data_IF_488979759384
#
_entry.id   IF_488979759384
#
_cell.length_a   1.000
_cell.length_b   1.000
_cell.length_c   1.000
_cell.angle_alpha   90.00
_cell.angle_beta   90.00
_cell.angle_gamma   90.00
#
_symmetry.space_group_name_H-M   'P 1'
#
loop_
_entity.id
_entity.type
_entity.pdbx_description
1 polymer ?
#
# COMPACT_ATOMS: atom_id res chain seq x y z
N UNK A 1 -16.85 11.72 -13.04
CA UNK A 1 -17.74 12.67 -11.65
C UNK A 1 -16.96 12.59 -10.82
N UNK A 2 -16.21 13.37 -10.34
CA UNK A 2 -15.52 13.17 -9.12
C UNK A 2 -16.52 13.38 -7.48
N UNK A 3 -16.66 12.75 -6.96
CA UNK A 3 -17.49 12.93 -5.43
C UNK A 3 -16.61 13.79 -4.94
N UNK A 4 -16.75 15.24 -4.43
CA UNK A 4 -15.45 15.73 -3.16
C UNK A 4 -15.56 14.62 -2.14
N UNK A 5 -14.61 15.36 -1.54
CA UNK A 5 -14.46 14.72 0.04
C UNK A 5 -16.04 14.97 0.29
N UNK A 6 -16.35 14.07 1.39
CA UNK A 6 -17.17 14.26 2.64
C UNK A 6 -17.37 15.67 2.99
N UNK A 7 -18.13 16.28 3.18
CA UNK A 7 -18.37 17.36 4.22
C UNK A 7 -18.19 17.00 5.40
N UNK A 8 -17.81 17.72 6.68
CA UNK A 8 -17.90 17.16 7.99
C UNK A 8 -19.25 16.62 8.20
N UNK A 9 -20.26 17.47 8.02
CA UNK A 9 -22.08 17.02 8.02
C UNK A 9 -21.80 15.69 7.30
N UNK A 10 -21.38 15.22 6.09
CA UNK A 10 -21.40 13.77 5.92
C UNK A 10 -20.66 12.86 6.28
N UNK A 11 -19.80 12.95 6.80
CA UNK A 11 -18.97 12.19 8.21
C UNK A 11 -19.52 11.95 9.66
N UNK A 12 -20.34 13.27 9.68
CA UNK A 12 -20.94 12.60 11.02
C UNK A 12 -22.26 12.14 10.29
N UNK A 13 -22.84 11.96 9.63
CA UNK A 13 -24.39 11.29 9.10
C UNK A 13 -23.87 9.92 9.32
N UNK A 14 -22.72 9.47 8.74
CA UNK A 14 -22.10 7.79 8.60
C UNK A 14 -22.01 7.42 9.85
N UNK A 15 -21.38 8.34 10.72
CA UNK A 15 -21.04 8.24 12.15
C UNK A 15 -21.85 7.57 13.07
N UNK A 16 -23.19 7.96 12.59
CA UNK A 16 -24.21 7.92 13.48
C UNK A 16 -24.84 6.51 12.96
N UNK A 17 -24.68 6.35 12.07
CA UNK A 17 -24.96 4.79 11.64
C UNK A 17 -23.99 3.51 12.04
N UNK A 18 -23.29 3.69 12.58
CA UNK A 18 -22.15 3.03 12.99
C UNK A 18 -22.62 2.25 14.52
N UNK A 19 -22.72 0.86 15.14
CA UNK A 19 -22.77 0.15 16.24
C UNK A 19 -22.25 1.21 17.00
N UNK A 20 -22.87 1.72 18.14
CA UNK A 20 -22.46 1.36 19.20
C UNK A 20 -22.43 0.75 20.46
N UNK A 21 -20.70 0.54 20.72
CA UNK A 21 -20.87 -0.51 21.62
C UNK A 21 -19.94 -0.12 23.05
N UNK A 22 -20.80 0.23 23.71
CA UNK A 22 -20.80 0.65 25.45
C UNK A 22 -19.33 0.03 26.07
N UNK A 23 -19.35 -1.60 25.85
CA UNK A 23 -18.27 -2.75 26.04
C UNK A 23 -16.92 -2.79 25.29
N UNK A 24 -17.35 -2.25 24.08
CA UNK A 24 -16.18 -2.24 23.30
C UNK A 24 -14.58 -2.09 23.80
N UNK A 25 -13.76 -3.40 23.97
CA UNK A 25 -12.16 -3.70 24.72
C UNK A 25 -11.58 -2.34 23.67
N UNK A 26 -11.81 -1.69 22.28
CA UNK A 26 -11.39 -1.16 22.02
C UNK A 26 -11.81 0.87 22.13
N UNK A 27 -11.22 1.20 22.13
CA UNK A 27 -11.88 2.74 22.82
C UNK A 27 -12.28 3.45 21.64
N UNK A 28 -11.41 2.83 20.82
CA UNK A 28 -11.78 3.04 18.90
C UNK A 28 -12.51 3.00 17.92
N UNK A 29 -13.31 2.08 18.75
CA UNK A 29 -14.63 1.70 18.15
C UNK A 29 -15.75 2.49 17.87
N UNK A 30 -16.50 2.75 16.60
CA UNK A 30 -16.39 1.37 15.20
C UNK A 30 -15.42 1.89 14.38
N UNK A 31 -14.63 2.82 14.42
CA UNK A 31 -13.78 3.13 13.02
C UNK A 31 -12.37 3.03 13.26
N UNK A 32 -12.21 3.00 14.51
CA UNK A 32 -10.60 2.86 15.51
C UNK A 32 -10.06 3.81 14.98
N UNK A 33 -10.56 4.92 14.77
CA UNK A 33 -9.37 6.38 14.80
C UNK A 33 -8.95 6.52 16.45
N UNK A 34 -7.56 6.60 15.83
CA UNK A 34 -7.14 6.79 17.27
C UNK A 34 -7.06 8.55 17.78
N UNK A 35 -6.85 8.93 19.16
CA UNK A 35 -6.56 10.35 20.23
C UNK A 35 -5.10 11.07 19.70
N UNK A 36 -5.11 10.43 18.84
CA UNK A 36 -3.10 10.93 18.66
C UNK A 36 -3.15 12.67 17.32
N UNK A 37 -2.35 13.36 17.98
CA UNK A 37 -2.45 14.69 16.87
C UNK A 37 -1.04 14.04 16.55
N UNK A 38 -1.21 14.60 14.73
CA UNK A 38 0.07 14.03 13.64
C UNK A 38 0.87 15.00 13.77
N UNK A 39 2.21 14.29 13.45
CA UNK A 39 3.62 15.07 13.78
C UNK A 39 3.30 15.90 12.67
N UNK A 40 4.17 17.37 13.65
CA UNK A 40 4.40 18.53 12.34
C UNK A 40 5.56 18.66 12.68
N UNK A 41 6.32 18.58 11.43
CA UNK A 41 7.96 18.75 11.31
C UNK A 41 8.74 20.06 11.57
N UNK A 42 7.43 20.81 11.83
CA UNK A 42 8.01 22.50 12.34
C UNK A 42 8.03 22.44 14.09
N UNK A 43 7.52 21.97 14.62
CA UNK A 43 7.83 21.69 16.28
C UNK A 43 7.86 20.25 16.86
N UNK A 44 7.33 19.07 15.86
CA UNK A 44 8.18 18.08 16.69
C UNK A 44 9.36 17.40 15.79
N UNK A 45 10.06 16.84 16.51
CA UNK A 45 10.86 15.62 15.76
C UNK A 45 11.29 14.33 15.82
N UNK A 46 10.00 13.32 15.99
CA UNK A 46 9.63 12.26 15.66
C UNK A 46 8.12 12.31 15.50
N UNK A 47 7.84 10.76 14.79
CA UNK A 47 6.24 10.20 14.76
C UNK A 47 5.77 10.56 15.63
N UNK A 48 4.06 10.92 15.27
CA UNK A 48 2.91 10.54 16.03
C UNK A 48 3.45 9.09 16.48
N UNK A 49 2.71 9.03 18.44
CA UNK A 49 2.85 7.51 18.63
C UNK A 49 1.23 7.20 18.97
N UNK A 50 0.41 5.98 18.79
CA UNK A 50 -0.24 5.73 19.21
C UNK A 50 0.15 3.99 20.41
N UNK A 51 -0.78 3.64 21.25
CA UNK A 51 -0.51 3.06 22.26
C UNK A 51 -1.53 1.69 22.02
N UNK A 52 -2.39 1.83 20.95
CA UNK A 52 -2.96 0.63 19.96
C UNK A 52 -2.16 -0.09 18.90
N UNK A 53 -1.98 -1.35 18.72
CA UNK A 53 -2.31 -2.38 17.22
C UNK A 53 -2.93 -1.37 16.37
N UNK A 54 -2.45 -1.54 14.84
CA UNK A 54 -3.07 -1.48 13.54
C UNK A 54 -4.63 -1.53 13.53
N UNK A 55 -5.70 -0.43 13.00
CA UNK A 55 -7.08 -0.91 13.27
C UNK A 55 -7.60 -1.72 12.46
N UNK A 56 -6.64 -1.92 11.53
CA UNK A 56 -7.58 -2.86 10.12
C UNK A 56 -7.89 -4.62 10.54
N UNK A 57 -6.94 -5.29 11.21
CA UNK A 57 -7.43 -6.30 12.03
C UNK A 57 -8.84 -6.08 12.89
N UNK A 58 -9.20 -5.20 13.69
CA UNK A 58 -10.39 -4.89 14.42
C UNK A 58 -11.22 -4.52 13.38
N UNK A 59 -11.35 -3.56 12.45
CA UNK A 59 -12.15 -2.97 12.07
C UNK A 59 -12.33 -3.96 10.88
N UNK A 60 -11.61 -5.57 10.63
CA UNK A 60 -12.38 -6.33 9.63
C UNK A 60 -13.30 -6.95 10.42
N UNK A 61 -12.97 -7.22 11.79
CA UNK A 61 -14.06 -8.08 12.31
C UNK A 61 -15.36 -7.01 12.50
N UNK A 62 -15.13 -5.91 12.98
CA UNK A 62 -16.34 -5.51 13.03
C UNK A 62 -16.97 -5.02 11.43
N UNK A 63 -16.58 -4.95 10.84
CA UNK A 63 -17.24 -4.65 9.23
C UNK A 63 -17.89 -6.50 9.25
N UNK A 64 -17.12 -7.12 9.19
CA UNK A 64 -17.45 -8.62 8.96
C UNK A 64 -18.92 -9.35 10.15
N UNK A 65 -19.04 -8.62 10.93
CA UNK A 65 -19.95 -8.89 11.96
C UNK A 65 -21.34 -8.09 11.19
N UNK A 66 -21.18 -7.06 10.29
CA UNK A 66 -22.22 -6.44 9.71
C UNK A 66 -22.37 -6.85 8.49
N UNK A 67 -21.55 -6.66 7.97
CA UNK A 67 -21.41 -7.30 6.35
C UNK A 67 -20.59 -8.90 6.31
N UNK A 68 -20.97 -9.93 6.56
CA UNK A 68 -20.36 -11.37 6.12
C UNK A 68 -20.00 -11.80 5.25
N UNK A 69 -20.76 -11.12 4.02
CA UNK A 69 -21.00 -11.34 2.25
C UNK A 69 -19.81 -11.00 1.81
N UNK A 70 -18.46 -10.08 2.81
CA UNK A 70 -18.05 -9.98 2.23
C UNK A 70 -16.27 -10.98 2.38
N UNK A 71 -17.01 -11.58 3.01
CA UNK A 71 -16.14 -12.90 2.96
C UNK A 71 -15.92 -13.75 1.14
N UNK A 72 -17.35 -13.49 0.82
CA UNK A 72 -17.74 -14.03 -0.46
C UNK A 72 -16.46 -13.49 -1.43
N UNK A 73 -15.97 -12.75 -1.57
CA UNK A 73 -15.08 -11.23 -2.42
C UNK A 73 -13.56 -12.11 -2.24
N UNK A 74 -13.83 -13.36 -1.12
CA UNK A 74 -11.59 -13.45 -1.04
C UNK A 74 -11.55 -14.40 -2.30
N UNK A 75 -10.76 -14.44 -2.70
CA UNK A 75 -9.63 -15.00 -3.85
C UNK A 75 -8.76 -14.36 -4.82
N UNK A 76 -8.51 -14.36 -5.94
CA UNK A 76 -7.42 -14.31 -6.65
C UNK A 76 -8.29 -13.77 -7.75
N UNK A 77 -7.64 -12.79 -9.17
CA UNK A 77 -7.53 -12.24 -9.73
C UNK A 77 -6.71 -12.75 -11.19
N UNK A 78 -7.22 -14.11 -12.14
CA UNK A 78 -5.81 -14.33 -13.08
C UNK A 78 -5.91 -13.04 -14.15
N UNK A 79 -6.41 -12.03 -14.33
CA UNK A 79 -6.58 -10.95 -15.33
C UNK A 79 -4.91 -10.44 -14.85
N UNK A 80 -4.90 -10.41 -13.69
CA UNK A 80 -3.20 -9.71 -12.78
C UNK A 80 -2.48 -10.51 -13.83
N UNK A 81 -2.09 -11.63 -14.23
CA UNK A 81 -0.81 -12.60 -14.48
C UNK A 81 -0.71 -12.25 -15.88
N UNK A 82 -1.77 -11.71 -16.76
CA UNK A 82 -2.22 -11.70 -17.89
C UNK A 82 -1.04 -9.81 -18.23
N UNK A 83 -1.89 -8.91 -17.23
CA UNK A 83 -1.34 -7.46 -17.71
C UNK A 83 -0.34 -7.83 -16.97
N UNK A 84 0.44 -8.60 -16.25
CA UNK A 84 1.90 -8.67 -15.74
C UNK A 84 2.96 -8.80 -16.71
N UNK A 85 2.14 -10.01 -17.75
CA UNK A 85 2.85 -10.42 -19.15
C UNK A 85 3.31 -9.23 -19.89
N UNK A 86 2.15 -8.47 -20.40
CA UNK A 86 1.32 -7.38 -21.36
C UNK A 86 2.46 -6.35 -21.08
N UNK A 87 2.72 -5.80 -19.81
CA UNK A 87 3.23 -4.82 -19.07
C UNK A 87 5.11 -5.04 -19.55
N UNK A 88 5.30 -6.71 -19.51
CA UNK A 88 6.74 -7.20 -19.22
C UNK A 88 6.82 -7.06 -20.54
N UNK A 89 5.92 -7.42 -21.57
CA UNK A 89 7.00 -7.50 -23.04
C UNK A 89 6.77 -6.01 -23.75
N UNK A 90 5.69 -4.77 -23.15
CA UNK A 90 5.90 -3.41 -23.29
C UNK A 90 6.66 -2.53 -22.59
N UNK A 91 7.66 -3.07 -21.61
CA UNK A 91 8.64 -2.63 -21.50
C UNK A 91 10.08 -2.98 -22.00
N UNK A 92 10.16 -4.18 -22.01
CA UNK A 92 10.99 -4.66 -23.30
C UNK A 92 11.36 -4.48 -24.62
N UNK A 93 9.87 -4.27 -25.11
CA UNK A 93 10.02 -3.83 -27.00
C UNK A 93 10.43 -2.49 -26.41
N UNK A 94 9.59 -1.57 -25.38
CA UNK A 94 10.37 0.03 -25.16
C UNK A 94 11.98 0.35 -25.43
N UNK A 95 12.30 -0.76 -24.39
CA UNK A 95 13.65 -1.12 -24.19
C UNK A 95 14.50 -0.65 -26.07
N UNK A 96 14.10 -2.22 -26.42
CA UNK A 96 14.66 -2.30 -27.46
C UNK A 96 14.19 -1.58 -28.60
N UNK A 97 13.24 -0.55 -28.58
CA UNK A 97 13.12 0.65 -29.89
C UNK A 97 14.35 1.61 -29.63
N UNK A 98 14.11 2.00 -27.97
CA UNK A 98 15.41 3.25 -27.68
C UNK A 98 16.63 2.76 -28.04
N UNK A 99 17.00 1.23 -27.65
CA UNK A 99 18.28 1.09 -27.45
C UNK A 99 18.71 0.61 -28.72
N UNK A 100 17.53 0.35 -29.70
CA UNK A 100 18.34 -0.08 -31.23
C UNK A 100 18.10 0.44 -32.53
N UNK A 101 16.65 1.03 -32.21
CA UNK A 101 15.91 1.69 -33.13
C UNK A 101 15.36 3.48 -33.30
N UNK A 102 15.91 3.74 -32.28
CA UNK A 102 15.33 5.00 -32.06
C UNK A 102 16.71 5.49 -31.21
N UNK A 103 18.05 5.62 -31.48
CA UNK A 103 18.98 5.83 -30.50
C UNK A 103 19.38 7.03 -30.66
N UNK A 104 18.90 7.80 -31.50
CA UNK A 104 19.29 9.24 -31.65
C UNK A 104 18.14 10.73 -31.27
N UNK A 105 17.36 9.73 -30.31
CA UNK A 105 16.24 10.87 -29.68
C UNK A 105 16.27 10.95 -28.19
N UNK A 106 17.47 11.84 -27.72
CA UNK A 106 17.38 11.99 -26.56
C UNK A 106 15.91 12.45 -25.89
N UNK A 107 15.94 13.38 -26.33
CA UNK A 107 14.44 14.03 -25.66
C UNK A 107 12.51 13.17 -26.15
N UNK A 108 13.07 12.29 -26.95
CA UNK A 108 12.13 10.79 -27.24
C UNK A 108 12.18 10.21 -26.62
N UNK A 109 13.44 9.79 -25.68
CA UNK A 109 13.88 8.60 -24.60
C UNK A 109 13.43 9.81 -23.02
N UNK A 110 13.27 10.57 -23.44
CA UNK A 110 13.26 11.02 -21.73
C UNK A 110 11.80 11.37 -21.62
N UNK A 111 11.28 11.77 -22.69
CA UNK A 111 9.87 12.06 -21.95
C UNK A 111 9.05 11.06 -22.50
N UNK A 112 9.51 9.89 -23.16
CA UNK A 112 8.59 8.31 -23.04
C UNK A 112 9.19 7.54 -21.79
N UNK A 113 10.45 7.56 -21.35
CA UNK A 113 11.01 7.02 -20.23
C UNK A 113 10.04 7.49 -18.77
N UNK A 114 9.59 8.86 -18.88
CA UNK A 114 8.62 9.70 -17.96
C UNK A 114 7.43 9.40 -18.20
N UNK A 115 6.73 8.92 -19.02
CA UNK A 115 5.26 8.95 -19.75
C UNK A 115 5.05 7.89 -19.49
N UNK A 116 5.36 7.00 -20.25
CA UNK A 116 4.81 5.18 -20.64
C UNK A 116 5.65 4.77 -19.78
N UNK A 117 6.99 4.72 -19.71
CA UNK A 117 8.48 3.70 -18.93
C UNK A 117 7.52 4.05 -17.41
N UNK A 118 7.59 5.00 -17.14
CA UNK A 118 7.21 5.53 -15.52
C UNK A 118 6.05 4.68 -14.79
N UNK A 119 4.84 5.09 -15.78
CA UNK A 119 3.78 4.80 -15.38
C UNK A 119 3.21 3.13 -15.50
N UNK A 120 4.07 2.41 -16.73
CA UNK A 120 4.56 1.06 -16.37
C UNK A 120 5.20 0.58 -15.19
N UNK A 121 6.32 1.28 -14.96
CA UNK A 121 6.97 0.92 -13.71
C UNK A 121 6.19 1.39 -12.23
N UNK A 122 5.43 2.45 -12.13
CA UNK A 122 4.54 2.40 -11.34
C UNK A 122 3.75 1.00 -11.48
N UNK A 123 2.54 0.55 -12.45
CA UNK A 123 2.13 -0.36 -12.37
C UNK A 123 2.72 -1.83 -12.36
N UNK A 124 4.35 -1.70 -12.30
CA UNK A 124 4.64 -3.18 -11.88
C UNK A 124 4.81 -3.24 -10.27
N UNK A 125 4.93 -1.88 -9.41
CA UNK A 125 4.78 -1.61 -7.96
C UNK A 125 3.29 -2.59 -7.62
N UNK A 126 2.28 -2.38 -8.56
CA UNK A 126 0.65 -2.93 -8.48
C UNK A 126 0.53 -3.87 -8.51
N UNK A 127 1.37 -5.11 -9.46
CA UNK A 127 1.85 -5.97 -10.01
C UNK A 127 2.25 -7.22 -8.90
N UNK A 128 3.80 -6.37 -8.43
CA UNK A 128 4.32 -7.25 -7.45
C UNK A 128 3.70 -7.46 -5.97
N UNK A 129 3.11 -6.10 -5.62
CA UNK A 129 1.52 -6.19 -4.72
C UNK A 129 0.86 -7.53 -4.76
N UNK A 130 0.34 -7.29 -5.87
CA UNK A 130 -0.92 -8.30 -5.68
C UNK A 130 -0.06 -9.49 -5.71
N UNK A 131 0.88 -10.21 -6.63
CA UNK A 131 1.94 -11.50 -6.61
C UNK A 131 1.96 -11.56 -5.00
N UNK A 132 2.29 -10.11 -4.39
CA UNK A 132 2.50 -10.83 -2.63
C UNK A 132 1.67 -11.08 -1.89
N UNK A 133 0.66 -11.18 -1.85
CA UNK A 133 -0.79 -10.81 -1.88
C UNK A 133 -1.66 -12.22 -2.17
N UNK A 134 -0.81 -13.24 -3.09
CA UNK A 134 -1.18 -14.15 -3.46
C UNK A 134 -2.88 -13.77 -4.54
N UNK A 135 -2.83 -12.65 -4.90
CA UNK A 135 -4.01 -12.51 -5.51
C UNK A 135 -4.14 -13.04 -7.61
N UNK A 136 -2.79 -12.95 -7.77
CA UNK A 136 -2.48 -12.88 -9.26
C UNK A 136 -2.79 -14.44 -9.82
N UNK A 137 -2.72 -15.76 -9.33
CA UNK A 137 -3.05 -16.98 -9.88
C UNK A 137 -3.63 -17.60 -8.83
N UNK A 138 -3.82 -18.83 -9.19
CA UNK A 138 -4.30 -19.40 -8.08
C UNK A 138 -3.47 -20.42 -6.94
N UNK A 139 -2.46 -20.05 -6.88
CA UNK A 139 -1.41 -21.20 -6.60
C UNK A 139 0.12 -19.85 -5.52
N UNK A 140 0.19 -20.27 -4.51
CA UNK A 140 1.58 -19.32 -4.16
C UNK A 140 2.63 -19.38 -5.09
N UNK A 141 2.55 -20.61 -5.59
CA UNK A 141 4.19 -20.50 -6.42
C UNK A 141 3.48 -20.22 -7.91
N UNK A 142 2.38 -20.13 -8.59
CA UNK A 142 2.76 -19.17 -9.49
C UNK A 142 2.05 -17.60 -9.53
N UNK A 143 2.05 -16.92 -8.53
CA UNK A 143 2.12 -15.87 -7.41
C UNK A 143 3.41 -15.18 -7.75
N UNK A 144 4.50 -16.47 -7.34
CA UNK A 144 5.94 -15.92 -7.04
C UNK A 144 6.72 -15.90 -8.57
N UNK A 145 6.14 -16.69 -9.62
CA UNK A 145 6.67 -16.40 -11.04
C UNK A 145 5.87 -15.16 -11.26
N UNK A 146 4.78 -14.67 -10.99
CA UNK A 146 4.08 -13.25 -11.57
C UNK A 146 4.94 -12.15 -10.81
N UNK A 147 5.41 -12.48 -10.00
CA UNK A 147 6.40 -11.16 -9.09
C UNK A 147 7.69 -11.57 -9.86
N UNK A 148 8.25 -12.60 -10.17
CA UNK A 148 9.26 -12.51 -10.68
C UNK A 148 9.14 -11.91 -12.31
N UNK A 149 8.39 -11.95 -13.21
CA UNK A 149 7.74 -12.09 -14.20
C UNK A 149 7.71 -10.39 -14.59
N UNK A 150 7.29 -9.80 -13.35
CA UNK A 150 6.69 -8.40 -13.31
C UNK A 150 8.28 -7.36 -13.30
N UNK A 151 8.99 -8.09 -12.42
CA UNK A 151 10.33 -7.80 -12.39
C UNK A 151 11.47 -7.64 -13.64
N UNK A 152 11.05 -8.59 -14.50
CA UNK A 152 11.54 -8.32 -15.56
C UNK A 152 11.58 -6.91 -16.62
N UNK A 153 10.82 -6.03 -16.19
CA UNK A 153 10.82 -4.55 -16.33
C UNK A 153 11.51 -3.55 -15.77
N UNK A 154 11.94 -4.35 -13.97
CA UNK A 154 12.82 -3.26 -13.52
C UNK A 154 13.87 -4.13 -13.15
N UNK A 155 15.35 -3.19 -13.54
CA UNK A 155 16.70 -3.72 -13.70
C UNK A 155 17.40 -3.88 -12.24
N UNK A 156 16.11 -4.05 -11.71
CA UNK A 156 16.79 -4.03 -9.33
C UNK A 156 15.84 -5.29 -8.84
N UNK A 157 16.12 -6.23 -7.82
CA UNK A 157 15.79 -7.29 -7.98
C UNK A 157 14.79 -7.24 -6.47
N UNK A 158 13.56 -6.62 -6.97
CA UNK A 158 12.77 -6.03 -5.95
C UNK A 158 11.75 -6.99 -5.70
N UNK A 159 10.69 -7.37 -6.30
CA UNK A 159 9.88 -8.22 -6.09
C UNK A 159 10.06 -9.35 -4.90
N UNK A 160 10.84 -10.11 -4.44
CA UNK A 160 11.17 -11.32 -3.35
C UNK A 160 11.42 -10.38 -1.86
N UNK A 161 12.04 -9.49 -1.91
CA UNK A 161 12.18 -8.25 -1.01
C UNK A 161 11.29 -7.65 -0.63
N UNK A 162 10.35 -6.66 -1.74
CA UNK A 162 9.24 -6.43 -1.70
C UNK A 162 8.12 -7.55 -0.71
N UNK A 163 7.97 -8.44 -1.38
CA UNK A 163 7.18 -9.39 -0.57
C UNK A 163 7.34 -9.76 1.05
N UNK A 164 8.34 -9.80 1.13
CA UNK A 164 8.84 -9.77 3.05
C UNK A 164 8.70 -8.94 3.75
N UNK A 165 9.13 -7.77 2.56
CA UNK A 165 9.19 -6.48 3.73
C UNK A 165 7.60 -6.09 3.83
N UNK A 166 6.53 -5.87 2.89
CA UNK A 166 5.32 -5.60 2.73
C UNK A 166 4.31 -6.67 3.47
N UNK A 167 4.78 -7.78 3.49
CA UNK A 167 3.76 -8.79 4.60
C UNK A 167 4.08 -8.53 6.30
N UNK A 168 5.71 -8.08 6.54
CA UNK A 168 5.74 -7.77 7.82
C UNK A 168 5.04 -6.54 8.13
N UNK A 169 5.13 -5.75 6.97
CA UNK A 169 4.33 -3.92 7.14
C UNK A 169 2.80 -4.32 7.41
N UNK A 170 2.16 -5.29 6.88
CA UNK A 170 1.04 -5.49 7.21
C UNK A 170 0.43 -6.02 8.56
N UNK A 171 1.46 -7.24 9.10
CA UNK A 171 1.72 -7.57 10.29
C UNK A 171 1.90 -6.46 11.68
N UNK A 172 2.96 -5.43 11.13
CA UNK A 172 3.97 -4.45 12.11
C UNK A 172 3.72 -3.06 11.82
N UNK A 173 2.36 -2.82 11.41
CA UNK A 173 2.70 -1.70 10.28
C UNK A 173 2.55 -0.50 11.60
N UNK A 174 3.63 0.72 11.54
CA UNK A 174 3.80 1.65 12.97
C UNK A 174 4.99 1.23 14.24
N UNK A 175 4.93 -0.32 13.56
CA UNK A 175 5.86 -0.66 15.21
C UNK A 175 7.50 -0.60 15.06
N UNK A 176 7.75 0.65 15.41
CA UNK A 176 9.52 1.18 15.38
C UNK A 176 9.92 -0.24 15.53
N UNK A 177 11.15 -0.03 14.37
CA UNK A 177 12.35 -1.48 13.92
C UNK A 177 11.59 -2.79 13.24
N UNK A 178 10.35 -2.55 13.24
CA UNK A 178 9.83 -3.70 12.28
C UNK A 178 9.16 -3.15 11.37
N UNK A 179 8.72 -2.19 10.94
CA UNK A 179 7.89 -1.81 9.75
C UNK A 179 9.08 -0.91 9.07
N UNK A 180 9.29 -1.77 8.07
CA UNK A 180 9.93 -1.27 6.84
C UNK A 180 10.16 0.16 6.03
N UNK A 181 8.62 0.66 6.34
CA UNK A 181 8.18 1.66 5.40
C UNK A 181 8.23 2.98 6.32
N UNK A 182 8.47 2.92 8.38
CA UNK A 182 9.17 4.03 8.57
C UNK A 182 9.92 4.44 8.34
N UNK A 183 10.60 5.97 8.25
CA UNK A 183 11.30 6.75 8.20
C UNK A 183 12.79 6.69 9.25
N UNK A 184 13.94 6.86 8.29
CA UNK A 184 15.25 6.33 9.40
C UNK A 184 15.39 8.00 9.90
N UNK A 185 16.13 7.88 10.79
CA UNK A 185 16.43 9.03 11.75
C UNK A 185 16.94 10.12 11.03
N UNK A 186 17.61 10.11 10.12
CA UNK A 186 18.62 10.76 9.41
C UNK A 186 17.41 11.86 8.47
N UNK A 187 16.23 10.57 7.93
CA UNK A 187 14.75 11.18 6.91
C UNK A 187 14.49 12.81 8.06
N UNK A 188 13.58 12.03 9.42
CA UNK A 188 12.98 12.95 9.99
C UNK A 188 14.02 14.11 10.15
N UNK A 189 15.49 14.05 10.80
CA UNK A 189 16.04 15.32 10.95
C UNK A 189 16.25 16.38 9.75
N UNK A 190 16.87 15.99 8.47
CA UNK A 190 17.17 16.33 7.93
C UNK A 190 16.44 16.65 6.81
N UNK A 191 15.02 16.71 6.36
CA UNK A 191 14.43 16.56 5.37
C UNK A 191 13.12 17.92 6.31
N UNK A 192 12.51 17.21 7.47
CA UNK A 192 11.63 17.87 8.03
C UNK A 192 10.61 18.39 6.90
N UNK A 193 10.02 19.81 7.38
CA UNK A 193 9.06 20.49 6.94
C UNK A 193 9.73 21.39 5.40
N UNK A 194 10.70 20.97 4.94
CA UNK A 194 11.60 21.67 4.04
C UNK A 194 11.02 21.57 2.07
N UNK A 195 10.50 22.09 1.53
CA UNK A 195 9.83 22.44 0.05
C UNK A 195 11.09 21.37 -0.23
N UNK A 196 12.21 22.22 -1.08
CA UNK A 196 13.17 21.78 -1.36
C UNK A 196 13.83 20.51 -1.24
N UNK A 197 13.90 20.11 0.24
CA UNK A 197 14.57 18.82 0.48
C UNK A 197 13.76 17.78 0.56
N UNK A 198 12.34 17.97 0.57
CA UNK A 198 11.31 16.92 0.57
C UNK A 198 11.05 16.29 -0.94
N UNK A 199 11.30 17.58 -2.04
CA UNK A 199 11.08 17.35 -3.52
C UNK A 199 12.84 16.37 -3.52
N UNK A 200 13.59 16.88 -3.35
CA UNK A 200 15.11 16.55 -3.40
C UNK A 200 14.83 14.19 -2.95
N UNK A 201 14.28 14.60 -2.12
CA UNK A 201 14.11 13.05 -1.27
C UNK A 201 13.21 12.21 -1.76
N UNK A 202 11.81 12.72 -2.63
CA UNK A 202 11.29 11.89 -3.08
C UNK A 202 11.58 11.53 -4.91
N UNK A 203 12.84 12.36 -5.65
CA UNK A 203 13.36 12.31 -6.24
C UNK A 203 14.33 11.27 -6.36
N UNK A 204 15.10 10.63 -5.06
CA UNK A 204 15.91 9.99 -4.66
C UNK A 204 15.48 8.39 -3.80
N UNK A 205 13.74 8.84 -4.06
CA UNK A 205 12.82 7.34 -2.90
C UNK A 205 13.10 6.22 -3.70
N UNK A 206 13.30 5.60 -5.02
CA UNK A 206 13.88 4.17 -5.17
C UNK A 206 15.07 3.77 -4.57
N UNK A 207 16.12 4.88 -4.48
CA UNK A 207 17.09 4.15 -3.69
C UNK A 207 16.86 3.93 -1.85
N UNK A 208 15.97 5.16 -1.49
CA UNK A 208 15.51 4.75 -0.28
C UNK A 208 14.61 3.59 0.46
N UNK A 209 13.86 3.20 -0.84
CA UNK A 209 13.39 1.62 -0.37
C UNK A 209 14.52 0.78 -0.81
N UNK A 210 15.33 0.33 -1.30
CA UNK A 210 16.83 -0.02 -1.03
C UNK A 210 17.23 -0.02 0.70
N UNK A 211 17.86 1.46 0.47
CA UNK A 211 18.27 1.56 1.92
C UNK A 211 17.41 1.09 3.02
N UNK A 212 16.08 1.71 3.35
CA UNK A 212 15.45 1.07 4.83
C UNK A 212 15.29 -0.55 4.69
N UNK A 213 14.94 -1.02 3.48
CA UNK A 213 15.17 -2.87 3.30
C UNK A 213 16.58 -2.68 4.66
N UNK A 214 17.84 -2.44 3.74
CA UNK A 214 18.94 -2.73 4.33
C UNK A 214 19.12 -2.56 5.69
N UNK A 215 18.59 -1.35 6.02
CA UNK A 215 18.98 -0.88 7.50
C UNK A 215 17.94 -1.51 8.49
N UNK A 216 17.45 -2.71 8.07
CA UNK A 216 16.51 -4.06 9.12
C UNK A 216 17.43 -5.19 9.29
N UNK A 217 18.82 -5.04 8.32
CA UNK A 217 20.04 -5.84 9.02
C UNK A 217 19.49 -7.59 8.45
N UNK A 218 18.09 -8.12 7.91
CA UNK A 218 17.93 -9.21 7.89
C UNK A 218 18.39 -9.86 6.37
N UNK A 219 19.02 -11.26 6.88
CA UNK A 219 19.81 -12.06 5.30
C UNK A 219 19.07 -12.22 4.75
N UNK A 220 19.18 -12.43 3.22
CA UNK A 220 18.33 -12.43 2.33
C UNK A 220 17.69 -14.08 2.58
N UNK A 221 16.91 -14.04 2.02
CA UNK A 221 15.96 -15.39 2.15
C UNK A 221 16.05 -15.76 0.84
N UNK A 222 15.90 -17.69 0.66
CA UNK A 222 15.98 -18.32 -0.35
C UNK A 222 15.30 -17.46 -2.07
N UNK A 223 14.64 -17.06 -1.89
CA UNK A 223 13.39 -16.39 -2.78
C UNK A 223 14.52 -14.91 -3.21
N UNK A 224 14.74 -14.03 -2.19
CA UNK A 224 15.99 -13.20 -2.79
C UNK A 224 16.85 -13.72 -3.18
N UNK A 225 17.42 -14.67 -3.30
CA UNK A 225 18.37 -15.37 -3.75
C UNK A 225 17.95 -15.42 -5.55
N UNK A 226 16.93 -16.41 -5.67
CA UNK A 226 15.98 -16.05 -7.00
C UNK A 226 16.04 -15.06 -7.73
N UNK A 227 16.04 -14.16 -7.12
CA UNK A 227 15.14 -12.90 -7.75
C UNK A 227 16.30 -12.08 -8.04
N UNK A 228 17.47 -11.80 -7.19
CA UNK A 228 18.61 -11.59 -7.78
C UNK A 228 19.55 -11.74 -8.92
N UNK A 229 19.56 -13.52 -8.78
CA UNK A 229 19.77 -14.17 -10.07
C UNK A 229 18.87 -14.15 -10.93
N UNK A 230 18.01 -13.98 -11.06
CA UNK A 230 16.64 -13.78 -12.41
C UNK A 230 16.87 -12.79 -13.02
N UNK A 231 16.92 -11.42 -12.11
CA UNK A 231 17.39 -10.09 -12.44
C UNK A 231 18.51 -10.03 -13.53
N UNK A 232 19.63 -10.31 -12.57
CA UNK A 232 20.57 -10.56 -13.59
C UNK A 232 20.63 -10.97 -14.66
N UNK A 233 19.97 -12.42 -14.69
CA UNK A 233 19.65 -13.09 -16.37
C UNK A 233 19.01 -12.07 -17.16
N UNK A 234 18.26 -11.61 -16.64
CA UNK A 234 17.33 -10.79 -17.35
C UNK A 234 17.66 -9.57 -18.14
N UNK A 235 18.05 -8.77 -16.98
CA UNK A 235 19.20 -7.94 -17.31
C UNK A 235 20.37 -8.15 -17.88
N UNK A 236 20.90 -9.12 -17.89
CA UNK A 236 22.18 -9.46 -19.55
C UNK A 236 21.53 -9.51 -20.37
N UNK A 237 20.34 -9.96 -21.06
CA UNK A 237 19.47 -10.58 -21.72
C UNK A 237 19.14 -9.14 -22.61
N UNK A 238 18.58 -8.27 -21.52
CA UNK A 238 18.00 -6.79 -21.98
C UNK A 238 19.54 -6.28 -22.42
N UNK A 239 20.70 -6.27 -21.87
CA UNK A 239 21.44 -5.70 -22.38
C UNK A 239 22.12 -6.00 -23.71
N UNK A 240 22.14 -7.82 -23.94
CA UNK A 240 22.65 -8.47 -25.46
C UNK A 240 21.83 -8.16 -26.08
N UNK A 241 20.68 -7.53 -25.93
CA UNK A 241 19.18 -7.74 -27.50
C UNK A 241 18.87 -6.40 -27.78
N UNK A 242 18.52 -6.02 -26.40
CA UNK A 242 18.34 -3.92 -26.34
C UNK A 242 19.36 -3.52 -26.11
N UNK A 243 20.75 -3.62 -26.13
CA UNK A 243 21.80 -3.16 -25.86
C UNK A 243 21.61 -2.51 -24.23
N UNK A 244 22.81 -1.61 -23.65
CA UNK A 244 23.27 -1.07 -22.81
C UNK A 244 22.31 0.14 -22.51
N UNK A 245 21.98 1.17 -23.57
CA UNK A 245 20.97 2.29 -24.14
C UNK A 245 19.78 1.61 -23.46
N UNK A 246 18.91 0.73 -24.20
CA UNK A 246 18.15 -0.31 -23.54
C UNK A 246 17.74 -0.39 -21.98
N UNK A 247 18.62 -1.28 -21.49
CA UNK A 247 18.99 -1.30 -20.16
C UNK A 247 18.59 0.13 -19.22
N UNK A 248 19.57 1.18 -20.06
CA UNK A 248 19.39 2.63 -19.13
C UNK A 248 17.86 2.93 -19.29
N UNK A 249 17.14 2.90 -20.43
CA UNK A 249 15.95 3.10 -20.35
C UNK A 249 14.86 2.29 -19.15
N UNK A 250 15.23 1.23 -18.91
CA UNK A 250 14.57 0.54 -18.03
C UNK A 250 14.75 0.94 -16.62
N UNK A 251 16.32 1.61 -16.56
CA UNK A 251 16.54 2.09 -15.10
C UNK A 251 16.11 3.82 -15.10
N UNK A 252 16.01 4.15 -16.27
CA UNK A 252 15.65 5.88 -15.91
C UNK A 252 14.03 5.62 -16.27
N UNK A 253 13.15 4.48 -16.53
CA UNK A 253 11.83 4.04 -15.91
C UNK A 253 11.77 3.84 -14.60
N UNK A 254 12.82 3.02 -14.00
CA UNK A 254 11.91 3.05 -12.55
C UNK A 254 12.34 4.52 -11.69
N UNK A 255 13.67 5.16 -12.14
CA UNK A 255 13.83 6.26 -11.55
C UNK A 255 12.43 7.26 -11.41
N UNK A 256 12.01 7.31 -12.26
CA UNK A 256 10.91 8.18 -12.70
C UNK A 256 9.80 7.72 -12.10
N UNK A 257 9.53 6.36 -12.69
CA UNK A 257 8.04 5.50 -11.56
C UNK A 257 8.22 5.46 -10.17
N UNK A 258 9.07 5.66 -9.85
CA UNK A 258 8.94 5.35 -7.97
C UNK A 258 9.57 6.83 -7.20
N UNK A 259 9.97 7.52 -8.85
CA UNK A 259 10.54 9.16 -8.07
C UNK A 259 8.97 9.71 -7.97
N UNK A 260 9.24 11.13 -9.01
CA UNK A 260 7.94 12.33 -8.94
C UNK A 260 6.86 11.76 -10.28
N UNK A 261 6.62 10.65 -10.30
CA UNK A 261 5.80 9.98 -11.09
C UNK A 261 4.24 10.34 -10.38
N UNK A 262 3.18 10.68 -11.03
CA UNK A 262 1.80 10.69 -10.38
C UNK A 262 1.35 9.07 -9.56
N UNK A 263 1.69 7.89 -10.35
CA UNK A 263 1.34 6.69 -9.75
C UNK A 263 2.13 6.60 -8.42
N UNK A 264 3.52 7.14 -8.50
CA UNK A 264 4.43 6.75 -7.03
C UNK A 264 4.06 7.58 -5.74
N UNK A 265 2.87 8.26 -5.92
CA UNK A 265 2.04 9.07 -4.84
C UNK A 265 1.30 8.16 -3.80
N UNK A 266 0.99 7.36 -4.20
CA UNK A 266 0.65 6.09 -2.88
C UNK A 266 1.28 5.51 -2.10
N UNK A 267 2.84 5.54 -2.34
CA UNK A 267 3.77 5.93 -1.04
C UNK A 267 3.73 6.75 -0.17
N UNK A 268 2.88 7.92 -0.20
CA UNK A 268 2.92 8.75 0.69
C UNK A 268 1.29 8.78 0.85
N UNK A 269 0.34 8.79 -0.22
CA UNK A 269 -0.88 8.21 0.34
C UNK A 269 -1.55 7.44 1.13
N UNK A 270 -0.93 6.17 1.25
CA UNK A 270 -1.20 4.91 1.98
C UNK A 270 -1.07 5.24 3.31
N UNK A 271 0.26 5.46 3.75
CA UNK A 271 0.20 5.57 5.72
C UNK A 271 0.99 7.07 6.18
N UNK A 272 0.74 8.41 5.37
CA UNK A 272 1.37 9.63 5.83
C UNK A 272 0.05 10.14 6.68
N UNK A 273 0.11 10.63 7.72
CA UNK A 273 -0.55 10.85 8.78
C UNK A 273 -1.13 12.34 8.26
N UNK A 274 -2.23 12.60 7.24
CA UNK A 274 -2.84 13.55 7.03
C UNK A 274 -3.81 14.69 7.85
N UNK A 275 -4.52 13.96 8.90
CA UNK A 275 -5.05 13.85 9.89
C UNK A 275 -4.84 13.26 10.90
N UNK A 276 -5.39 13.87 11.83
CA UNK A 276 -5.58 13.34 13.95
C UNK A 276 -6.09 12.49 13.60
N UNK A 277 -5.36 11.22 14.01
CA UNK A 277 -6.30 10.28 14.70
C UNK A 277 -6.28 9.18 13.57
N UNK A 278 -6.05 9.55 12.09
CA UNK A 278 -5.90 8.58 10.74
C UNK A 278 -4.35 7.87 10.36
N UNK A 279 -4.25 6.66 10.49
CA UNK A 279 -3.31 6.32 9.99
C UNK A 279 -3.06 5.83 8.89
N UNK A 280 -4.16 5.69 7.74
CA UNK A 280 -4.53 4.98 6.57
C UNK A 280 -5.60 5.77 5.73
N UNK A 281 -5.15 6.00 4.06
CA UNK A 281 -6.04 6.37 3.68
C UNK A 281 -6.35 5.58 2.27
N UNK A 282 -7.58 5.98 1.69
CA UNK A 282 -7.76 5.53 0.24
C UNK A 282 -7.58 6.89 -0.62
N UNK A 283 -7.57 6.43 -1.52
CA UNK A 283 -7.54 7.47 -2.81
C UNK A 283 -8.86 6.61 -3.44
N UNK A 284 -9.55 7.72 -4.14
CA UNK A 284 -10.95 7.62 -4.76
C UNK A 284 -10.63 8.34 -6.29
N UNK A 285 -9.34 8.31 -6.63
CA UNK A 285 -9.75 9.10 -8.11
C UNK A 285 -9.69 8.46 -9.75
N UNK A 286 -9.14 8.99 -10.65
CA UNK A 286 -9.26 8.32 -11.68
C UNK A 286 -8.04 7.24 -11.85
N UNK A 287 -6.79 7.81 -11.62
CA UNK A 287 -5.21 6.83 -11.01
C UNK A 287 -5.96 5.26 -11.16
N UNK A 288 -6.94 4.96 -10.13
CA UNK A 288 -7.46 3.68 -9.93
C UNK A 288 -7.48 3.07 -10.93
N UNK A 289 -7.83 3.08 -12.20
CA UNK A 289 -8.66 2.52 -13.04
C UNK A 289 -7.06 2.36 -13.85
N UNK A 290 -5.76 2.87 -14.02
CA UNK A 290 -4.65 2.45 -15.13
C UNK A 290 -4.14 1.68 -13.58
N UNK A 291 -3.99 1.77 -12.28
CA UNK A 291 -2.79 0.99 -11.35
C UNK A 291 -3.86 0.09 -10.29
N UNK A 292 -4.94 -0.54 -11.06
CA UNK A 292 -5.84 -1.53 -10.80
C UNK A 292 -5.92 -1.37 -8.81
N UNK A 293 -7.17 -0.50 -8.62
CA UNK A 293 -7.36 0.37 -8.10
C UNK A 293 -6.74 -0.14 -6.40
N UNK A 294 -5.57 -0.11 -6.72
CA UNK A 294 -4.48 0.07 -5.26
C UNK A 294 -4.60 1.33 -4.57
N UNK A 295 -4.95 2.45 -4.45
CA UNK A 295 -5.62 3.47 -4.12
C UNK A 295 -7.03 2.82 -2.87
N UNK A 296 -7.54 1.82 -3.16
CA UNK A 296 -8.70 1.35 -2.29
C UNK A 296 -7.74 0.90 -1.25
N UNK A 297 -6.95 1.30 -0.80
CA UNK A 297 -5.85 1.16 0.53
C UNK A 297 -6.34 0.77 1.78
N UNK A 298 -7.45 1.75 2.33
CA UNK A 298 -8.04 1.20 3.73
C UNK A 298 -8.78 -0.04 3.28
N UNK A 299 -9.51 -0.37 2.65
CA UNK A 299 -10.34 -1.92 2.10
C UNK A 299 -9.13 -2.90 2.00
N UNK A 300 -8.04 -2.47 1.60
CA UNK A 300 -7.26 -3.60 0.85
C UNK A 300 -6.81 -4.05 2.12
N UNK A 301 -6.43 -2.62 3.36
CA UNK A 301 -5.77 -3.42 4.72
C UNK A 301 -6.82 -4.32 5.67
N UNK A 302 -8.41 -3.36 5.53
CA UNK A 302 -8.88 -4.65 6.27
C UNK A 302 -9.36 -5.53 5.32
N UNK A 303 -9.01 -5.99 4.10
CA UNK A 303 -9.47 -7.18 3.93
C UNK A 303 -8.33 -7.40 2.93
N UNK A 304 -6.99 -8.03 2.82
CA UNK A 304 -5.98 -8.50 2.21
C UNK A 304 -5.96 -9.71 1.51
N UNK A 305 -7.15 -9.92 1.96
CA UNK A 305 -7.57 -11.53 0.63
C UNK A 305 -8.38 -11.32 -0.75
N UNK A 306 -8.77 -10.26 -0.72
CA UNK A 306 -10.11 -9.68 -1.84
C UNK A 306 -8.35 -8.39 -2.33
N UNK A 307 -9.05 -9.24 -3.86
CA UNK A 307 -7.74 -9.05 -5.35
C UNK A 307 -8.69 -7.49 -5.13
N UNK A 308 -7.64 -6.56 -6.15
CA UNK A 308 -7.94 -5.50 -6.55
C UNK A 308 -9.03 -5.48 -7.11
N UNK A 309 -10.10 -6.07 -8.26
CA UNK A 309 -11.02 -5.54 -8.87
C UNK A 309 -12.17 -5.96 -8.42
N UNK A 310 -11.81 -6.47 -6.97
CA UNK A 310 -13.78 -6.74 -5.73
C UNK A 310 -13.54 -5.39 -5.34
N UNK A 311 -12.49 -4.93 -4.89
CA UNK A 311 -12.00 -3.88 -3.75
C UNK A 311 -13.31 -2.84 -3.86
N UNK A 312 -13.36 -2.27 -5.21
CA UNK A 312 -14.45 -1.80 -4.82
C UNK A 312 -15.91 -1.67 -4.08
N UNK A 313 -16.41 -3.24 -4.24
CA UNK A 313 -17.57 -3.98 -3.86
C UNK A 313 -17.11 -4.19 -2.42
N UNK A 314 -16.26 -4.23 -1.70
CA UNK A 314 -15.98 -4.09 -0.64
C UNK A 314 -16.59 -2.82 -0.09
N UNK A 315 -16.21 -1.62 -0.43
CA UNK A 315 -16.18 -0.17 -0.39
C UNK A 315 -17.94 0.00 -0.53
N UNK A 316 -18.38 -0.35 -1.32
CA UNK A 316 -20.13 -0.12 -1.55
C UNK A 316 -21.05 -0.95 -0.63
N UNK A 317 -19.75 -2.37 -0.33
CA UNK A 317 -20.99 -3.22 0.64
C UNK A 317 -21.08 -2.47 2.39
N UNK A 318 -19.95 -1.80 2.37
CA UNK A 318 -19.81 -0.90 3.87
C UNK A 318 -19.51 0.26 3.41
N UNK A 319 -20.67 1.09 3.60
CA UNK A 319 -20.19 2.61 2.87
C UNK A 319 -19.84 3.43 4.81
N UNK A 320 -20.48 2.72 5.16
CA UNK A 320 -20.60 3.29 6.96
C UNK A 320 -19.40 3.49 7.50
N UNK A 321 -18.56 2.19 6.74
CA UNK A 321 -16.96 2.24 7.55
C UNK A 321 -16.09 3.23 6.86
N UNK A 322 -16.29 3.48 5.40
CA UNK A 322 -15.11 4.48 4.39
C UNK A 322 -15.65 5.15 3.98
N UNK A 323 -16.71 5.97 4.14
CA UNK A 323 -17.73 7.36 3.80
C UNK A 323 -17.29 8.08 4.80
N UNK A 324 -17.16 7.52 6.36
CA UNK A 324 -16.96 8.68 7.33
C UNK A 324 -14.87 8.62 7.92
N UNK A 325 -14.45 7.85 6.74
CA UNK A 325 -12.89 7.97 6.96
C UNK A 325 -12.63 9.35 6.18
N UNK A 326 -11.21 9.81 6.61
CA UNK A 326 -10.57 10.72 5.75
C UNK A 326 -9.46 9.96 4.28
N UNK A 327 -9.98 10.92 2.97
CA UNK A 327 -9.15 10.04 1.82
C UNK A 327 -8.73 10.97 0.64
N UNK A 328 -8.23 10.73 -0.31
CA UNK A 328 -7.70 11.40 -0.96
C UNK A 328 -8.27 11.40 -2.37
N UNK A 329 -8.56 12.23 -3.46
CA UNK A 329 -8.82 12.36 -4.79
C UNK A 329 -8.31 12.35 -5.65
N UNK A 330 -7.00 13.28 -5.44
CA UNK A 330 -6.06 13.18 -6.64
C UNK A 330 -4.18 12.94 -5.88
N UNK A 331 -3.51 11.96 -6.85
CA UNK A 331 -2.47 11.91 -6.06
C UNK A 331 -1.59 12.88 -6.61
N UNK A 332 -1.86 13.60 -7.46
CA UNK A 332 -0.81 14.72 -7.92
C UNK A 332 -1.31 15.88 -6.68
N UNK A 333 -2.23 15.94 -6.28
CA UNK A 333 -2.55 16.87 -4.90
C UNK A 333 -1.57 16.44 -3.77
N UNK A 334 -1.61 14.84 -3.89
CA UNK A 334 -0.90 14.44 -2.84
C UNK A 334 0.81 14.95 -2.66
N UNK A 335 1.27 14.36 -3.52
CA UNK A 335 2.56 15.21 -3.62
C UNK A 335 2.95 16.38 -3.57
N UNK A 336 1.73 17.51 -4.28
CA UNK A 336 2.11 18.59 -4.00
C UNK A 336 1.97 19.28 -2.75
N UNK A 337 0.83 18.80 -1.99
CA UNK A 337 0.85 18.86 -0.27
C UNK A 337 1.68 18.55 0.67
N UNK A 338 2.18 17.26 0.19
CA UNK A 338 3.39 16.78 0.99
C UNK A 338 4.99 17.59 0.48
N UNK A 339 5.16 18.24 -0.60
CA UNK A 339 6.04 18.92 -1.07
C UNK A 339 6.03 20.07 -0.51
N UNK A 340 4.96 21.16 -0.71
CA UNK A 340 4.89 22.43 -0.64
C UNK A 340 4.34 22.80 1.24
N UNK A 341 3.96 21.96 1.78
CA UNK A 341 3.21 22.24 2.96
C UNK A 341 4.20 21.64 4.08
N UNK A 342 4.52 22.70 4.41
CA UNK A 342 5.67 22.75 5.85
C UNK A 342 5.02 21.74 7.51
N UNK A 343 3.84 21.49 6.84
CA UNK A 343 3.24 20.30 7.91
C UNK A 343 3.59 19.35 7.90
N UNK A 344 3.97 18.69 7.21
CA UNK A 344 4.18 17.66 6.36
C UNK A 344 5.65 17.08 5.94
N UNK A 345 6.08 16.13 6.47
CA UNK A 345 7.72 15.51 5.92
C UNK A 345 7.90 14.25 6.22
N UNK A 346 9.05 13.44 6.09
CA UNK A 346 9.19 11.72 6.31
C UNK A 346 8.77 11.31 7.74
N UNK A 347 8.38 12.32 8.70
CA UNK A 347 7.90 11.88 9.86
C UNK A 347 6.42 11.64 10.48
N UNK A 348 5.66 12.26 9.30
CA UNK A 348 4.42 11.98 9.29
C UNK A 348 3.52 10.87 8.78
N UNK A 349 3.95 10.12 9.98
CA UNK A 349 3.83 8.67 10.17
C UNK A 349 3.11 8.43 11.64
N UNK A 350 2.49 7.26 12.08
CA UNK A 350 2.33 6.83 13.00
C UNK A 350 3.26 5.92 13.74
N UNK A 351 3.79 5.87 14.60
CA UNK A 351 4.59 4.94 15.64
C UNK A 351 4.18 4.35 16.65
N UNK A 352 4.45 3.09 16.72
CA UNK A 352 4.29 2.24 18.11
C UNK A 352 4.93 1.20 18.47
N UNK A 353 5.08 1.80 20.62
CA UNK A 353 6.21 0.09 20.80
C UNK A 353 5.84 -1.53 20.34
N UNK A 354 6.48 -1.91 20.35
CA UNK A 354 6.21 -3.32 20.25
C UNK A 354 5.00 -4.11 21.03
N UNK A 355 5.80 -3.47 22.72
CA UNK A 355 4.53 -3.62 23.81
C UNK A 355 3.28 -3.72 23.71
N UNK A 356 3.18 -1.93 23.28
CA UNK A 356 1.60 -1.42 22.79
C UNK A 356 0.91 -2.66 21.76
N UNK A 357 1.51 -2.83 20.86
CA UNK A 357 1.32 -3.39 19.70
C UNK A 357 0.92 -5.01 19.86
N UNK A 358 2.14 -5.90 20.86
CA UNK A 358 1.22 -7.36 21.52
C UNK A 358 0.33 -7.02 22.19
N UNK A 359 0.10 -5.98 22.86
CA UNK A 359 -0.76 -6.08 24.30
C UNK A 359 -2.31 -5.89 23.65
N UNK A 360 -2.72 -4.69 22.66
CA UNK A 360 -3.57 -4.14 22.09
C UNK A 360 -3.94 -5.62 20.83
N UNK A 361 -3.16 -6.14 20.67
CA UNK A 361 -3.45 -7.35 19.46
C UNK A 361 -4.01 -8.68 20.21
N UNK A 362 -4.11 -9.11 21.50
CA UNK A 362 -4.51 -9.71 22.14
C UNK A 362 -5.73 -9.72 22.59
N UNK A 363 -6.47 -8.25 22.28
CA UNK A 363 -7.75 -8.32 22.29
C UNK A 363 -8.25 -8.64 21.13
N UNK A 364 -7.68 -8.33 19.73
CA UNK A 364 -8.50 -9.61 18.54
C UNK A 364 -9.00 -10.59 19.11
N UNK A 365 -8.37 -11.38 19.76
CA UNK A 365 -8.48 -12.92 19.81
C UNK A 365 -9.52 -13.18 21.04
N UNK A 366 -9.74 -11.90 22.06
CA UNK A 366 -10.98 -12.04 23.01
C UNK A 366 -12.15 -11.29 21.82
N UNK A 367 -12.37 -11.02 20.72
CA UNK A 367 -13.40 -10.27 20.08
C UNK A 367 -13.62 -11.38 19.31
N UNK A 368 -12.96 -12.16 18.90
CA UNK A 368 -13.17 -13.69 18.14
C UNK A 368 -13.74 -14.44 18.79
N UNK A 369 -13.86 -14.91 20.56
CA UNK A 369 -14.12 -15.41 20.92
C UNK A 369 -15.72 -15.37 21.79
N UNK A 370 -15.62 -14.03 21.80
CA UNK A 370 -16.84 -13.12 22.02
C UNK A 370 -18.04 -13.07 20.97
N UNK A 371 -17.65 -13.28 19.96
CA UNK A 371 -18.41 -13.74 19.02
C UNK A 371 -19.24 -14.74 18.38
N UNK A 372 -17.64 -15.65 18.25
CA UNK A 372 -18.07 -17.24 18.57
C UNK A 372 -19.43 -17.25 19.47
N UNK A 373 -19.00 -17.07 21.07
CA UNK A 373 -20.18 -17.31 22.48
C UNK A 373 -21.53 -16.71 21.69
N UNK A 374 -21.40 -15.66 21.47
CA UNK A 374 -23.10 -14.48 21.08
C UNK A 374 -23.50 -15.46 19.87
N UNK A 375 -22.96 -15.68 18.73
CA UNK A 375 -24.07 -16.46 17.46
C UNK A 375 -24.06 -18.29 18.65
N UNK A 376 -23.41 -18.76 19.24
CA UNK A 376 -24.07 -19.83 20.22
C UNK A 376 -25.12 -19.52 21.10
N UNK A 377 -25.34 -18.65 21.70
CA UNK A 377 -26.06 -17.95 22.40
C UNK A 377 -27.96 -17.95 21.76
N UNK A 378 -27.33 -17.09 20.56
CA UNK A 378 -28.37 -16.91 19.48
C UNK A 378 -28.95 -17.96 18.95
N UNK A 379 -28.01 -18.98 18.72
CA UNK A 379 -28.05 -20.17 17.87
C UNK A 379 -29.07 -21.10 18.86
N UNK A 380 -29.11 -21.90 20.10
CA UNK A 380 -29.71 -21.75 21.47
C UNK A 380 -30.75 -21.01 21.62
N UNK A 381 -30.82 -19.70 21.43
CA UNK A 381 -32.48 -18.95 21.63
C UNK A 381 -33.09 -19.29 20.44
N UNK A 382 -32.64 -19.27 19.06
CA UNK A 382 -33.41 -19.63 17.83
C UNK A 382 -34.01 -21.09 18.01
N UNK A 383 -33.26 -22.19 18.43
CA UNK A 383 -33.81 -23.39 18.91
C UNK A 383 -34.59 -23.56 19.66
N UNK A 384 -34.54 -23.05 21.24
CA UNK A 384 -35.56 -22.78 21.97
C UNK A 384 -36.90 -22.28 21.32
N UNK A 385 -36.97 -20.91 20.35
CA UNK A 385 -38.36 -20.98 19.94
C UNK A 385 -38.48 -22.02 18.96
N UNK A 386 -38.18 -22.58 18.34
CA UNK A 386 -38.56 -24.00 17.56
C UNK A 386 -39.48 -25.09 18.24
N UNK A 387 -38.73 -25.32 19.52
CA UNK A 387 -39.21 -26.15 20.45
C UNK A 387 -40.44 -25.55 21.05
N UNK A 388 -40.67 -25.07 21.01
CA UNK A 388 -42.13 -24.25 21.59
C UNK A 388 -43.16 -23.45 20.29
#
# INVERSE_FOLDING_TARGET
>A
MSNPSPTVNQREHYKDQLPKDPKALDNRFPLYLGDWKKSDPRVDDDLAMDNMDEPHMKRKLAILKKHPDIEKLYGHDSRTSLITIAAAAAQVYSAYLFGRVWTDTFWGFVVFAYVVGGSITALYGVLIHEATHNHAAPTVFLNKLVGLTANIGIPVPIYASFRRYHLEHHTYQGVTGMDPDLPLEWEKKMIRGNAALKLLWLFIYPVMYVVRGAAMKKKPSTWEVYNIVFTICTDALVAKFCGLRGLLYLFVSLWFGYGLHPGAAHFIQEHYTFDDGQETYSYYGILNKPYMNIGLHMEHHDFTKVAWSRLPQVRAMAPEFYDSMAYHTSWLLVHWKFITEPGYGPQSRLGRSMEDHKTARKQVGKLRRADEHAYEEMALDAQKLKDN
#
